data_IF_117081328047
#
_entry.id   IF_117081328047
#
_cell.length_a   1.000
_cell.length_b   1.000
_cell.length_c   1.000
_cell.angle_alpha   90.00
_cell.angle_beta   90.00
_cell.angle_gamma   90.00
#
_symmetry.space_group_name_H-M   'P 1'
#
loop_
_entity.id
_entity.type
_entity.pdbx_description
1 polymer ?
#
# COMPACT_ATOMS: atom_id res chain seq x y z
N UNK A 1 -63.89 -44.79 -20.21
CA UNK A 1 -63.15 -44.80 -19.11
C UNK A 1 -62.01 -43.45 -19.21
N UNK A 2 -62.56 -42.72 -17.92
CA UNK A 2 -62.06 -41.26 -17.99
C UNK A 2 -60.40 -41.43 -17.81
N UNK A 3 -59.46 -40.68 -18.17
CA UNK A 3 -58.22 -40.71 -17.62
C UNK A 3 -58.11 -39.39 -17.26
N UNK A 4 -58.06 -39.53 -15.96
CA UNK A 4 -57.37 -38.51 -14.44
C UNK A 4 -56.14 -37.64 -15.01
N UNK A 5 -55.54 -36.90 -15.80
CA UNK A 5 -53.79 -36.33 -14.94
C UNK A 5 -54.25 -35.71 -13.99
N UNK A 6 -53.56 -35.84 -13.08
CA UNK A 6 -52.64 -34.93 -11.71
C UNK A 6 -51.91 -34.35 -12.37
N UNK A 7 -52.18 -33.03 -12.68
CA UNK A 7 -51.31 -31.69 -12.03
C UNK A 7 -50.99 -31.66 -10.24
N UNK A 8 -49.17 -32.22 -9.90
CA UNK A 8 -48.79 -31.92 -9.16
C UNK A 8 -48.50 -30.58 -9.52
N UNK A 9 -48.64 -29.42 -8.72
CA UNK A 9 -47.95 -27.74 -8.19
C UNK A 9 -47.06 -27.79 -7.37
N UNK A 10 -45.63 -27.89 -7.79
CA UNK A 10 -44.65 -27.66 -7.58
C UNK A 10 -44.50 -26.22 -6.54
N UNK A 11 -44.90 -26.27 -5.26
CA UNK A 11 -43.94 -25.50 -5.01
C UNK A 11 -42.66 -24.45 -4.64
N UNK A 12 -42.40 -23.96 -4.92
CA UNK A 12 -40.88 -23.41 -4.93
C UNK A 12 -40.57 -22.51 -3.87
N UNK A 13 -40.14 -22.93 -2.51
CA UNK A 13 -40.09 -22.11 -1.39
C UNK A 13 -38.50 -21.23 -1.78
N UNK A 14 -39.18 -20.03 -2.03
CA UNK A 14 -37.60 -18.91 -1.71
C UNK A 14 -37.05 -18.86 -0.26
N UNK A 15 -35.93 -19.70 -0.52
CA UNK A 15 -35.12 -19.53 0.11
C UNK A 15 -34.11 -17.61 0.49
N UNK A 16 -34.66 -17.06 1.35
CA UNK A 16 -33.76 -16.43 1.66
C UNK A 16 -31.97 -16.42 2.20
N UNK A 17 -31.25 -16.09 1.46
CA UNK A 17 -29.63 -16.15 2.58
C UNK A 17 -30.05 -15.60 4.01
N UNK A 18 -29.34 -16.52 4.98
CA UNK A 18 -29.28 -16.01 6.08
C UNK A 18 -27.87 -15.14 6.02
N UNK A 19 -27.71 -13.99 6.44
CA UNK A 19 -26.98 -13.16 7.20
C UNK A 19 -25.75 -14.18 7.40
N UNK A 20 -24.32 -14.06 7.37
CA UNK A 20 -23.23 -14.65 7.79
C UNK A 20 -22.75 -14.01 9.20
N UNK A 21 -22.91 -15.08 10.15
CA UNK A 21 -22.53 -14.58 11.56
C UNK A 21 -21.31 -14.69 11.44
N UNK A 22 -20.89 -13.17 11.74
CA UNK A 22 -19.35 -12.42 12.46
C UNK A 22 -18.73 -13.03 13.19
N UNK A 23 -19.30 -13.70 14.24
CA UNK A 23 -18.79 -14.31 15.06
C UNK A 23 -17.99 -15.94 14.77
N UNK A 24 -17.94 -16.15 13.32
CA UNK A 24 -17.71 -17.52 13.63
C UNK A 24 -16.36 -17.81 12.52
N UNK A 25 -16.28 -16.46 11.41
CA UNK A 25 -15.02 -16.52 10.49
C UNK A 25 -13.47 -16.20 11.23
N UNK A 26 -13.36 -17.04 10.52
CA UNK A 26 -11.43 -17.47 11.66
C UNK A 26 -10.80 -16.42 11.29
N UNK A 27 -9.99 -15.66 12.45
CA UNK A 27 -9.14 -14.73 11.92
C UNK A 27 -7.94 -15.08 11.08
N UNK A 28 -8.04 -14.83 10.24
CA UNK A 28 -7.11 -14.37 9.00
C UNK A 28 -5.72 -14.43 9.30
N UNK A 29 -4.82 -15.39 9.14
CA UNK A 29 -3.77 -15.30 9.42
C UNK A 29 -2.59 -14.71 8.24
N UNK A 30 -1.51 -13.54 8.57
CA UNK A 30 -1.16 -13.46 7.44
C UNK A 30 -0.24 -14.20 6.56
N UNK A 31 0.12 -14.74 5.51
CA UNK A 31 0.56 -15.69 4.49
C UNK A 31 1.82 -15.91 5.17
N UNK A 32 2.55 -16.78 4.98
CA UNK A 32 3.92 -16.68 5.44
C UNK A 32 4.38 -18.07 4.07
N UNK A 33 3.66 -18.20 3.31
CA UNK A 33 4.33 -18.75 1.85
C UNK A 33 3.90 -18.86 0.76
N UNK A 34 3.57 -17.52 1.25
CA UNK A 34 2.69 -16.49 -0.48
C UNK A 34 1.54 -17.14 -0.78
N UNK A 35 0.89 -18.40 -0.27
CA UNK A 35 -0.24 -18.85 -0.86
C UNK A 35 -1.48 -17.98 0.49
N UNK A 36 -3.11 -18.12 -0.54
CA UNK A 36 -3.93 -17.03 0.39
C UNK A 36 -4.85 -17.49 -0.04
N UNK A 37 -6.34 -16.95 0.44
CA UNK A 37 -7.51 -16.98 0.36
C UNK A 37 -8.69 -17.91 0.73
N UNK A 38 -10.03 -18.92 0.48
CA UNK A 38 -10.62 -19.72 1.35
C UNK A 38 -9.77 -20.96 0.96
N UNK A 39 -9.19 -20.88 0.18
CA UNK A 39 -8.99 -22.30 -0.57
C UNK A 39 -6.99 -22.77 -0.30
N UNK A 40 -6.71 -22.10 1.02
CA UNK A 40 -5.53 -21.86 1.45
C UNK A 40 -5.40 -21.77 2.82
N UNK A 41 -6.14 -21.97 3.60
CA UNK A 41 -5.97 -21.60 4.97
C UNK A 41 -7.29 -20.29 5.31
N UNK A 42 -7.51 -19.66 4.32
CA UNK A 42 -7.58 -18.76 5.01
C UNK A 42 -6.96 -17.29 5.40
N UNK A 43 -5.53 -17.45 4.58
CA UNK A 43 -4.60 -17.06 4.83
C UNK A 43 -4.33 -15.32 3.57
N UNK A 44 -4.27 -14.24 4.71
CA UNK A 44 -4.43 -12.78 4.02
C UNK A 44 -2.84 -12.49 3.68
N UNK A 45 -2.91 -11.64 2.44
CA UNK A 45 -1.35 -11.31 2.06
C UNK A 45 -1.18 -10.10 2.44
N UNK A 46 -2.54 -9.10 2.75
CA UNK A 46 -2.43 -8.09 3.38
C UNK A 46 -1.28 -8.26 5.17
N UNK A 47 0.26 -7.53 4.93
CA UNK A 47 1.20 -7.52 5.73
C UNK A 47 2.11 -8.50 5.21
N UNK A 48 2.17 -9.46 4.18
CA UNK A 48 3.04 -10.69 3.92
C UNK A 48 4.06 -9.73 3.28
N UNK A 49 5.10 -10.69 3.19
CA UNK A 49 6.70 -10.39 2.55
C UNK A 49 6.66 -10.25 1.33
N UNK A 50 5.44 -11.42 0.56
CA UNK A 50 5.34 -12.17 -0.94
C UNK A 50 4.08 -10.58 -1.69
N UNK A 51 3.77 -9.40 -0.84
CA UNK A 51 3.22 -8.60 -1.90
C UNK A 51 1.36 -8.65 -1.18
N UNK A 52 0.88 -7.58 -1.11
CA UNK A 52 -0.75 -7.52 0.22
C UNK A 52 -1.75 -7.85 -0.97
N UNK A 53 -1.60 -7.99 -2.01
CA UNK A 53 -2.90 -8.83 -2.84
C UNK A 53 -2.51 -10.04 -2.66
N UNK A 54 -4.06 -10.86 -3.31
CA UNK A 54 -4.22 -11.99 -3.20
C UNK A 54 -5.04 -12.14 -4.40
N UNK A 55 -4.34 -12.93 -5.36
CA UNK A 55 -4.81 -13.29 -6.59
C UNK A 55 -5.72 -13.92 -6.68
N UNK A 56 -6.49 -14.19 -8.02
CA UNK A 56 -7.63 -14.94 -7.97
C UNK A 56 -7.00 -16.25 -7.87
N UNK A 57 -5.94 -16.91 -7.99
CA UNK A 57 -5.05 -18.03 -7.92
C UNK A 57 -5.02 -18.38 -6.25
N UNK A 58 -5.01 -17.91 -5.92
CA UNK A 58 -4.73 -17.65 -4.41
C UNK A 58 -2.91 -17.89 -4.23
N UNK A 59 -2.35 -16.90 -4.73
CA UNK A 59 -0.94 -16.11 -4.54
C UNK A 59 -0.82 -14.92 -4.17
N UNK A 60 0.14 -14.53 -3.31
CA UNK A 60 -0.14 -13.37 -2.79
C UNK A 60 1.42 -12.73 -3.76
N UNK A 61 0.85 -11.34 -3.93
CA UNK A 61 1.69 -10.53 -4.97
C UNK A 61 1.24 -9.16 -4.84
N UNK A 62 2.17 -8.34 -5.37
CA UNK A 62 2.22 -6.89 -5.74
C UNK A 62 1.91 -6.43 -7.15
N UNK A 63 2.03 -7.28 -7.98
CA UNK A 63 1.55 -7.05 -9.23
C UNK A 63 0.74 -6.75 -9.65
N UNK A 64 -0.05 -6.02 -11.03
CA UNK A 64 -0.99 -6.29 -11.85
C UNK A 64 -2.13 -7.67 -11.31
N UNK A 65 -1.52 -8.82 -11.74
CA UNK A 65 -1.95 -10.10 -12.11
C UNK A 65 -2.01 -10.23 -10.77
N UNK A 66 -1.94 -9.51 -9.48
CA UNK A 66 -2.46 -10.21 -8.38
C UNK A 66 -3.52 -9.35 -7.59
N UNK A 67 -3.10 -7.85 -8.24
CA UNK A 67 -3.95 -6.62 -7.05
C UNK A 67 -5.19 -6.24 -7.87
N UNK A 68 -5.37 -6.92 -9.50
CA UNK A 68 -6.27 -6.37 -10.49
C UNK A 68 -7.41 -7.24 -10.38
N UNK A 69 -8.03 -7.47 -11.75
CA UNK A 69 -9.30 -8.02 -11.59
C UNK A 69 -8.92 -9.51 -11.27
N UNK A 70 -9.60 -10.04 -10.30
CA UNK A 70 -10.11 -11.36 -9.93
C UNK A 70 -9.27 -11.16 -8.34
N UNK A 71 -8.82 -10.30 -8.17
CA UNK A 71 -7.91 -10.58 -6.51
C UNK A 71 -8.74 -10.43 -5.65
N UNK A 72 -8.68 -11.32 -4.67
CA UNK A 72 -9.83 -11.36 -3.75
C UNK A 72 -9.63 -10.90 -2.12
N UNK A 73 -10.76 -9.89 -2.60
CA UNK A 73 -11.07 -8.50 -1.55
C UNK A 73 -10.93 -9.04 0.26
N UNK A 74 -11.63 -10.36 0.44
CA UNK A 74 -11.21 -10.46 1.26
C UNK A 74 -10.15 -11.30 1.88
N UNK A 75 -8.88 -11.54 1.22
CA UNK A 75 -7.87 -12.23 1.41
C UNK A 75 -6.26 -10.91 1.24
N UNK A 76 -6.59 -10.00 0.61
CA UNK A 76 -5.87 -9.56 0.20
C UNK A 76 -6.17 -7.94 -0.20
N UNK A 77 -5.70 -6.87 -0.44
CA UNK A 77 -5.90 -5.15 -0.89
C UNK A 77 -6.11 -5.58 -2.33
N UNK A 78 -6.99 -5.38 -2.61
CA UNK A 78 -7.62 -5.46 -4.37
C UNK A 78 -8.44 -3.93 -4.81
N UNK A 79 -7.94 -3.48 -5.74
CA UNK A 79 -8.62 -2.83 -6.41
C UNK A 79 -7.41 -1.39 -6.15
N UNK A 80 -6.25 -1.59 -5.23
CA UNK A 80 -5.23 -0.75 -5.40
C UNK A 80 -5.02 -0.58 -6.89
N UNK A 81 -4.92 0.83 -7.29
CA UNK A 81 -4.49 1.24 -8.34
C UNK A 81 -2.79 0.60 -8.13
N UNK A 82 -2.27 -0.40 -8.94
CA UNK A 82 -0.88 -0.76 -9.08
C UNK A 82 0.12 0.00 -9.54
N UNK A 83 0.13 1.12 -9.41
CA UNK A 83 0.65 2.49 -9.40
C UNK A 83 0.53 3.52 -8.16
N UNK A 84 -0.55 2.91 -7.32
CA UNK A 84 -0.27 3.85 -5.78
C UNK A 84 -0.47 2.71 -4.99
N UNK A 85 0.71 3.35 -3.32
CA UNK A 85 0.20 2.44 -2.23
C UNK A 85 0.18 3.65 -1.22
N UNK A 86 -0.85 3.13 -0.09
CA UNK A 86 -0.55 3.92 1.04
C UNK A 86 0.77 3.86 1.70
N UNK A 87 1.46 4.65 2.21
CA UNK A 87 2.71 4.99 3.32
C UNK A 87 1.85 5.63 4.53
N UNK A 88 2.35 5.06 5.42
CA UNK A 88 2.71 5.60 7.02
C UNK A 88 3.39 7.09 6.77
N UNK A 89 2.95 8.24 7.60
CA UNK A 89 4.04 9.14 7.62
C UNK A 89 4.06 9.49 9.02
N UNK A 90 3.37 8.12 10.03
CA UNK A 90 3.97 8.26 11.51
C UNK A 90 2.08 8.95 12.61
N UNK A 91 2.97 9.53 13.60
CA UNK A 91 1.94 9.37 14.30
C UNK A 91 1.72 11.32 14.34
N UNK A 92 0.55 11.86 14.69
CA UNK A 92 0.07 13.22 14.26
C UNK A 92 -0.72 13.59 15.63
N UNK A 93 -0.54 15.21 15.68
CA UNK A 93 -1.75 15.54 16.79
C UNK A 93 -2.80 15.90 16.07
N UNK A 94 -3.84 15.46 17.08
CA UNK A 94 -5.45 15.36 16.59
C UNK A 94 -6.85 15.60 17.68
N UNK A 95 -6.77 17.14 17.23
CA UNK A 95 -7.34 17.68 18.92
C UNK A 95 -8.66 18.38 18.05
N UNK A 96 -9.91 17.89 19.08
CA UNK A 96 -11.13 18.40 18.84
C UNK A 96 -11.55 19.69 18.23
N UNK A 97 -10.41 21.06 18.54
CA UNK A 97 -10.31 22.11 17.95
C UNK A 97 -9.38 22.38 16.92
N UNK A 98 -8.08 21.29 16.71
CA UNK A 98 -7.03 21.38 15.69
C UNK A 98 -7.16 20.12 14.67
N UNK A 99 -8.14 19.97 14.45
CA UNK A 99 -8.34 18.53 13.03
C UNK A 99 -7.17 18.49 12.69
N UNK A 100 -6.52 17.48 12.12
CA UNK A 100 -5.38 17.35 11.22
C UNK A 100 -6.16 16.74 9.41
N UNK A 101 -7.25 16.46 9.68
CA UNK A 101 -8.36 15.78 8.59
C UNK A 101 -9.26 16.61 8.68
N UNK A 102 -10.10 16.79 7.75
CA UNK A 102 -11.39 17.25 8.06
C UNK A 102 -12.44 16.80 7.76
N UNK A 103 -12.43 15.32 6.95
CA UNK A 103 -13.66 14.39 7.42
C UNK A 103 -13.65 13.28 7.64
N UNK A 104 -14.76 12.94 8.38
CA UNK A 104 -14.61 11.87 8.98
C UNK A 104 -15.94 10.68 8.52
N UNK A 105 -15.42 9.60 8.35
CA UNK A 105 -16.57 8.17 7.50
C UNK A 105 -16.36 7.25 8.93
N UNK A 106 -17.78 6.59 8.64
CA UNK A 106 -18.05 5.43 9.44
C UNK A 106 -17.26 4.22 8.81
N UNK A 107 -16.64 3.39 9.89
CA UNK A 107 -15.73 2.18 9.72
C UNK A 107 -16.26 1.32 10.35
N UNK A 108 -17.24 -0.07 10.48
CA UNK A 108 -17.45 -0.79 11.08
C UNK A 108 -16.06 -2.13 11.07
N UNK A 109 -15.92 -1.95 12.36
CA UNK A 109 -14.75 -2.68 12.59
C UNK A 109 -13.40 -2.21 12.53
N UNK A 110 -12.99 -1.02 12.55
CA UNK A 110 -11.72 -0.55 11.86
C UNK A 110 -10.47 -1.15 12.14
N UNK A 111 -10.10 -1.33 10.74
CA UNK A 111 -8.60 -1.81 10.77
C UNK A 111 -7.99 -0.55 10.06
N UNK A 112 -6.52 -0.43 9.55
CA UNK A 112 -5.43 0.40 9.02
C UNK A 112 -5.72 0.51 7.52
N UNK A 113 -6.39 -1.13 7.11
CA UNK A 113 -6.76 -1.47 5.77
C UNK A 113 -8.46 -0.75 5.83
N UNK A 114 -8.93 -0.79 6.25
CA UNK A 114 -10.74 -0.65 6.00
C UNK A 114 -10.48 0.85 5.78
N UNK A 115 -9.58 1.98 6.96
CA UNK A 115 -10.19 2.95 6.77
C UNK A 115 -9.78 3.82 5.68
N UNK A 116 -8.25 3.22 5.22
CA UNK A 116 -7.71 3.29 3.96
C UNK A 116 -8.15 3.32 2.81
N UNK A 117 -9.37 2.00 2.60
CA UNK A 117 -9.93 1.77 1.58
C UNK A 117 -11.09 2.59 1.19
N UNK A 118 -11.93 2.94 2.60
CA UNK A 118 -13.03 3.75 2.83
C UNK A 118 -12.86 5.19 2.01
N UNK A 119 -11.14 6.09 2.70
CA UNK A 119 -10.66 7.06 2.33
C UNK A 119 -10.48 6.92 0.83
N UNK A 120 -10.11 5.85 0.62
CA UNK A 120 -9.46 6.08 -1.33
C UNK A 120 -11.05 5.93 -2.24
N UNK A 121 -11.67 5.20 -1.38
CA UNK A 121 -13.10 4.90 -2.39
C UNK A 121 -14.14 6.41 -2.06
N UNK A 122 -14.05 7.08 -1.11
CA UNK A 122 -14.79 8.13 -0.84
C UNK A 122 -13.56 9.24 -1.77
N UNK A 123 -12.60 9.12 -2.51
CA UNK A 123 -11.60 9.73 -3.25
C UNK A 123 -10.89 11.03 -2.41
N UNK A 124 -10.32 10.46 -1.28
CA UNK A 124 -9.62 11.11 -0.59
C UNK A 124 -8.08 10.61 -0.58
N UNK A 125 -7.42 11.02 -0.38
CA UNK A 125 -5.44 10.99 -0.75
C UNK A 125 -4.84 10.54 0.60
N UNK A 126 -5.18 11.28 1.81
CA UNK A 126 -4.98 10.80 3.00
C UNK A 126 -6.24 10.27 4.07
N UNK A 127 -5.68 9.42 4.61
CA UNK A 127 -6.42 8.41 5.75
C UNK A 127 -5.99 8.71 6.77
N UNK A 128 -6.55 8.83 8.47
CA UNK A 128 -5.85 8.69 9.56
C UNK A 128 -7.00 8.34 10.36
N UNK A 129 -6.45 7.15 11.79
CA UNK A 129 -7.53 6.42 12.35
C UNK A 129 -7.17 7.29 13.85
N UNK A 130 -8.01 7.77 14.73
CA UNK A 130 -8.11 7.89 15.90
C UNK A 130 -9.15 7.13 16.68
N UNK A 131 -8.58 6.98 18.26
CA UNK A 131 -8.99 6.23 19.06
C UNK A 131 -9.88 4.73 18.99
N UNK A 132 -9.00 3.92 18.26
CA UNK A 132 -8.94 2.38 17.16
C UNK A 132 -10.46 2.89 16.68
N UNK A 133 -11.53 3.38 16.44
CA UNK A 133 -12.69 3.39 16.18
C UNK A 133 -12.85 4.04 14.97
N UNK A 134 -12.47 5.26 15.42
CA UNK A 134 -12.58 6.71 13.93
C UNK A 134 -11.72 6.55 12.41
N UNK A 135 -11.99 6.45 11.69
CA UNK A 135 -11.41 7.02 10.34
C UNK A 135 -11.68 8.30 9.99
N UNK A 136 -10.88 9.13 9.65
CA UNK A 136 -10.26 10.46 9.25
C UNK A 136 -9.95 10.63 7.76
N UNK A 137 -10.49 11.46 6.70
CA UNK A 137 -9.89 11.12 5.57
C UNK A 137 -9.89 12.82 5.01
N UNK A 138 -8.89 13.41 4.21
CA UNK A 138 -8.61 14.47 3.52
C UNK A 138 -7.87 14.37 2.26
N UNK A 139 -8.11 15.53 1.24
CA UNK A 139 -6.93 15.54 0.33
C UNK A 139 -5.69 16.31 0.59
N UNK A 140 -5.85 16.75 2.01
CA UNK A 140 -4.24 17.33 2.30
C UNK A 140 -4.36 17.19 3.87
N UNK A 141 -3.19 17.45 4.68
CA UNK A 141 -3.60 18.03 6.17
C UNK A 141 -3.94 19.54 6.46
N UNK A 142 -4.53 19.54 7.64
CA UNK A 142 -4.75 20.85 7.79
C UNK A 142 -3.86 21.62 9.35
N UNK A 143 -4.35 22.62 9.57
CA UNK A 143 -3.82 23.16 11.00
C UNK A 143 -2.43 22.76 11.36
N UNK A 144 -1.31 22.98 10.84
CA UNK A 144 -0.19 22.55 10.77
C UNK A 144 0.51 21.54 11.61
N UNK A 145 -0.32 19.96 10.69
CA UNK A 145 -0.30 19.00 11.64
C UNK A 145 1.34 18.68 12.26
N UNK A 146 0.78 18.49 13.09
CA UNK A 146 2.44 18.37 14.15
C UNK A 146 2.26 16.53 14.34
N UNK A 147 3.49 16.21 13.63
CA UNK A 147 4.46 14.97 14.00
C UNK A 147 4.33 14.59 15.63
N UNK A 148 3.76 13.80 16.60
CA UNK A 148 4.17 13.26 17.58
C UNK A 148 5.10 12.49 17.75
N UNK A 149 5.17 11.95 19.23
CA UNK A 149 6.04 10.70 19.62
C UNK A 149 4.97 9.69 19.49
N UNK A 150 5.56 8.78 18.63
CA UNK A 150 4.81 7.51 18.05
C UNK A 150 4.27 6.69 18.99
N UNK A 151 4.65 6.73 20.63
CA UNK A 151 3.85 6.70 21.34
C UNK A 151 2.06 7.46 21.88
N UNK A 152 1.76 8.19 21.49
CA UNK A 152 0.74 8.94 21.39
C UNK A 152 -0.20 8.20 20.45
N UNK A 153 0.23 7.66 19.52
CA UNK A 153 -0.53 6.14 18.65
C UNK A 153 -0.54 4.98 19.41
N UNK A 154 -1.07 4.84 20.39
CA UNK A 154 -0.78 3.34 21.19
C UNK A 154 -2.38 2.35 21.21
N UNK A 155 -3.52 3.00 20.26
CA UNK A 155 -4.69 2.11 20.80
C UNK A 155 -4.59 1.05 19.74
N UNK A 156 -5.21 -0.02 20.01
CA UNK A 156 -4.76 -1.11 19.03
C UNK A 156 -6.74 -0.34 17.97
N UNK A 157 -6.33 -0.90 16.61
CA UNK A 157 -7.61 -1.30 16.19
C UNK A 157 -8.23 -2.38 16.19
N UNK A 158 -9.82 -1.89 16.68
CA UNK A 158 -10.84 -2.99 16.81
C UNK A 158 -10.63 -4.56 16.55
N UNK A 159 -10.87 -4.22 15.04
CA UNK A 159 -10.84 -5.74 14.39
C UNK A 159 -9.36 -6.08 13.89
N UNK A 160 -8.61 -5.67 14.23
CA UNK A 160 -7.32 -6.10 14.56
C UNK A 160 -5.96 -5.64 15.50
N UNK A 161 -6.50 -6.46 16.32
CA UNK A 161 -5.21 -5.88 18.24
C UNK A 161 -3.99 -5.45 17.54
N UNK A 162 -3.36 -5.89 16.45
CA UNK A 162 -1.70 -6.11 16.03
C UNK A 162 -1.52 -4.77 15.21
N UNK A 163 -2.42 -4.26 14.96
CA UNK A 163 -2.67 -2.97 14.13
C UNK A 163 -2.50 -1.62 15.13
N UNK A 164 -2.44 -1.01 15.05
CA UNK A 164 -2.63 0.62 15.80
C UNK A 164 -3.22 1.96 15.08
N UNK A 165 -4.42 1.91 15.44
CA UNK A 165 -5.59 2.81 15.10
C UNK A 165 -5.32 4.04 15.59
N UNK A 166 -4.33 5.20 15.99
CA UNK A 166 -4.40 6.22 16.70
C UNK A 166 -3.54 5.84 18.28
N UNK A 167 -4.59 7.30 18.85
CA UNK A 167 -4.74 7.46 20.28
C UNK A 167 -5.81 8.37 20.87
N UNK A 168 -5.51 9.20 21.65
CA UNK A 168 -6.87 9.81 22.18
C UNK A 168 -6.66 11.25 21.83
N UNK A 169 -5.96 11.51 21.15
CA UNK A 169 -5.81 12.81 20.45
C UNK A 169 -4.17 13.02 19.81
N UNK A 170 -4.56 11.53 18.61
CA UNK A 170 -3.13 11.50 17.74
C UNK A 170 -4.16 10.65 17.05
N UNK A 171 -3.61 11.19 15.78
CA UNK A 171 -3.95 10.22 14.38
C UNK A 171 -2.36 9.42 13.95
N UNK A 172 -2.96 7.81 13.79
CA UNK A 172 -1.79 7.14 12.61
C UNK A 172 -2.57 7.67 11.36
N UNK A 173 -1.70 8.60 11.12
CA UNK A 173 -1.56 8.79 9.47
C UNK A 173 -1.10 8.41 8.40
N UNK A 174 -1.84 8.40 7.10
CA UNK A 174 -1.23 7.09 5.64
C UNK A 174 -1.72 8.50 5.00
N UNK A 175 -1.18 8.40 3.60
CA UNK A 175 -1.16 8.87 2.59
C UNK A 175 -1.01 8.12 1.18
N UNK A 176 -1.66 8.44 0.54
CA UNK A 176 -1.42 7.63 -0.87
C UNK A 176 -0.66 8.56 -1.43
N UNK A 177 0.50 7.84 -2.00
CA UNK A 177 1.58 7.83 -2.66
C UNK A 177 1.74 6.72 -4.61
N UNK A 178 2.32 7.81 -5.19
CA UNK A 178 2.65 6.27 -6.50
C UNK A 178 3.63 5.73 -6.01
N UNK A 179 3.73 4.51 -6.68
CA UNK A 179 4.79 3.20 -6.61
C UNK A 179 5.33 3.34 -7.18
N UNK A 180 6.63 3.62 -6.66
CA UNK A 180 7.80 3.66 -7.51
C UNK A 180 8.27 1.96 -7.82
N UNK A 181 8.32 1.51 -8.36
CA UNK A 181 8.28 0.11 -8.77
C UNK A 181 10.05 -0.03 -9.92
N UNK A 182 10.58 -1.06 -8.83
CA UNK A 182 11.86 -1.28 -9.25
C UNK A 182 11.99 -2.37 -10.10
N UNK A 183 13.23 -1.65 -11.02
CA UNK A 183 13.26 -2.10 -12.52
C UNK A 183 14.38 -2.92 -12.52
N UNK A 184 15.40 -2.84 -11.39
CA UNK A 184 16.31 -3.95 -10.99
C UNK A 184 17.67 -3.07 -11.09
N UNK A 185 18.57 -3.37 -11.38
CA UNK A 185 20.21 -3.00 -11.74
C UNK A 185 20.09 -2.18 -12.91
N UNK A 186 20.81 -1.00 -13.21
CA UNK A 186 21.05 -0.86 -14.74
C UNK A 186 22.42 -0.22 -14.54
N UNK A 187 23.36 -0.51 -16.00
CA UNK A 187 24.15 0.06 -15.93
C UNK A 187 24.46 1.68 -16.30
N UNK A 188 25.51 2.49 -15.56
CA UNK A 188 25.71 3.63 -15.44
C UNK A 188 26.88 3.59 -16.11
N UNK A 189 27.46 5.44 -16.32
CA UNK A 189 28.94 5.90 -16.78
C UNK A 189 29.20 7.40 -16.80
N UNK A 190 30.16 7.87 -15.95
CA UNK A 190 30.71 9.06 -15.87
C UNK A 190 30.29 9.94 -16.91
N UNK A 191 31.03 8.94 -18.24
CA UNK A 191 30.97 9.58 -19.98
C UNK A 191 29.50 10.08 -20.48
N UNK A 192 28.88 9.19 -19.73
CA UNK A 192 27.41 8.86 -20.97
C UNK A 192 26.69 8.52 -19.90
N UNK A 193 25.45 9.15 -19.03
CA UNK A 193 24.92 8.66 -17.86
C UNK A 193 23.72 8.52 -18.67
N UNK A 194 22.76 7.12 -17.76
CA UNK A 194 22.22 6.33 -17.96
C UNK A 194 20.71 7.57 -17.13
N UNK A 195 20.72 8.14 -16.72
CA UNK A 195 19.68 9.19 -16.49
C UNK A 195 20.29 10.69 -16.59
N UNK A 196 20.06 11.70 -17.15
CA UNK A 196 20.59 12.69 -17.63
C UNK A 196 20.65 13.81 -15.77
N UNK A 197 19.62 13.79 -14.94
CA UNK A 197 19.67 14.71 -14.03
C UNK A 197 20.35 13.92 -12.94
N UNK A 198 21.18 15.17 -12.04
CA UNK A 198 21.33 14.20 -10.68
C UNK A 198 20.96 15.24 -9.82
N UNK A 199 20.60 14.54 -8.58
CA UNK A 199 20.38 16.07 -7.03
C UNK A 199 20.90 15.33 -6.18
N UNK A 200 21.58 16.26 -5.38
CA UNK A 200 22.06 16.34 -3.97
C UNK A 200 21.20 15.86 -3.48
N UNK A 201 20.70 14.74 -2.91
CA UNK A 201 20.01 14.09 -1.31
C UNK A 201 20.56 14.27 -0.28
N UNK A 202 20.69 14.68 0.62
CA UNK A 202 21.52 14.59 2.16
C UNK A 202 20.97 13.24 2.63
N UNK A 203 21.85 12.57 2.90
CA UNK A 203 21.71 11.20 3.47
C UNK A 203 20.63 10.23 2.53
N UNK A 204 20.68 10.22 1.43
CA UNK A 204 20.39 9.78 0.43
C UNK A 204 19.56 8.53 0.90
N UNK A 205 18.40 7.64 0.60
CA UNK A 205 17.40 7.03 0.88
C UNK A 205 16.91 6.66 -0.61
N UNK A 206 16.11 5.14 -0.88
CA UNK A 206 15.09 4.71 -2.31
C UNK A 206 14.68 5.95 -1.96
N UNK A 207 13.61 6.56 -0.75
CA UNK A 207 12.31 6.96 -0.97
C UNK A 207 12.58 8.63 -1.24
N UNK A 208 13.88 8.78 -0.37
CA UNK A 208 14.54 10.24 -0.74
C UNK A 208 14.85 11.20 -2.10
N UNK A 209 15.07 10.17 -2.43
CA UNK A 209 15.58 10.24 -4.32
C UNK A 209 14.67 10.00 -4.58
N UNK A 210 13.53 9.10 -5.07
CA UNK A 210 12.15 8.93 -5.83
C UNK A 210 11.56 10.29 -5.73
N UNK A 211 11.22 10.60 -3.90
CA UNK A 211 10.65 11.84 -3.78
C UNK A 211 11.62 12.89 -4.56
N UNK A 212 12.69 13.30 -4.61
CA UNK A 212 13.57 14.34 -5.40
C UNK A 212 13.04 14.56 -6.46
N UNK A 213 13.33 13.10 -7.69
CA UNK A 213 13.02 13.28 -8.58
C UNK A 213 11.63 13.29 -8.95
N UNK A 214 10.56 12.83 -8.06
CA UNK A 214 8.85 13.05 -8.52
C UNK A 214 9.08 14.64 -8.14
N UNK A 215 9.32 15.31 -7.30
CA UNK A 215 9.12 16.63 -7.22
C UNK A 215 9.81 17.61 -8.26
N UNK A 216 11.11 16.75 -8.88
CA UNK A 216 11.27 17.25 -10.18
C UNK A 216 10.60 16.96 -11.58
N UNK A 217 9.48 16.37 -11.43
CA UNK A 217 8.78 15.70 -12.70
C UNK A 217 9.21 15.04 -13.41
N UNK A 218 10.23 13.78 -13.16
CA UNK A 218 10.72 13.14 -13.79
C UNK A 218 9.99 11.63 -12.83
N UNK A 219 9.90 10.37 -14.11
CA UNK A 219 9.52 9.66 -14.34
C UNK A 219 10.26 8.24 -13.85
N UNK A 220 11.42 8.83 -13.73
CA UNK A 220 13.11 7.51 -13.81
C UNK A 220 13.42 8.28 -12.34
N UNK A 221 13.82 7.32 -11.53
CA UNK A 221 14.75 7.67 -10.07
C UNK A 221 16.08 6.87 -10.22
N UNK A 222 17.07 6.64 -9.96
CA UNK A 222 18.36 6.07 -9.96
C UNK A 222 19.31 6.35 -9.02
N UNK A 223 19.64 5.26 -8.34
CA UNK A 223 20.54 5.64 -6.97
C UNK A 223 21.73 4.98 -7.23
N UNK A 224 23.03 5.55 -7.26
CA UNK A 224 24.15 5.35 -7.60
C UNK A 224 25.43 5.54 -6.33
N UNK A 225 26.04 4.26 -6.37
CA UNK A 225 27.13 4.24 -4.96
C UNK A 225 26.32 4.74 -3.56
N UNK A 226 25.59 4.67 -3.09
CA UNK A 226 24.54 4.73 -1.88
C UNK A 226 24.43 6.06 -1.63
N UNK A 227 24.81 7.14 -2.14
CA UNK A 227 24.67 8.46 -1.56
C UNK A 227 24.10 9.70 -3.12
N UNK A 228 24.07 9.20 -4.42
CA UNK A 228 24.13 9.66 -5.16
C UNK A 228 22.38 9.26 -6.13
N UNK A 229 22.06 10.88 -6.40
CA UNK A 229 20.81 10.39 -6.60
C UNK A 229 20.36 10.69 -8.15
N UNK A 230 20.00 10.26 -9.26
CA UNK A 230 20.02 10.67 -10.70
C UNK A 230 18.42 10.42 -10.79
N UNK A 231 18.25 11.28 -11.93
CA UNK A 231 16.09 11.32 -12.16
C UNK A 231 16.46 11.34 -13.50
N UNK A 232 15.27 11.23 -14.28
CA UNK A 232 15.10 11.36 -15.92
C UNK A 232 13.37 10.63 -16.06
N UNK A 233 13.40 10.91 -17.66
CA UNK A 233 12.02 10.50 -18.34
C UNK A 233 12.06 9.36 -19.53
N UNK A 234 13.65 8.97 -19.50
CA UNK A 234 14.26 8.12 -20.66
C UNK A 234 14.96 7.45 -19.80
N UNK A 235 15.75 6.19 -20.36
CA UNK A 235 17.05 5.72 -20.12
C UNK A 235 17.48 6.33 -21.62
N UNK A 236 18.87 6.44 -21.06
CA UNK A 236 19.76 7.20 -22.14
C UNK A 236 21.15 6.48 -22.13
N UNK A 237 21.38 6.29 -23.82
CA UNK A 237 22.97 6.32 -23.72
C UNK A 237 22.81 4.16 -23.70
N UNK A 238 22.24 3.58 -23.88
CA UNK A 238 21.92 2.28 -24.02
C UNK A 238 22.04 1.87 -22.52
N UNK A 239 21.98 2.82 -21.33
CA UNK A 239 21.62 1.95 -20.00
C UNK A 239 20.63 0.51 -20.21
N UNK A 240 21.51 -0.41 -19.16
CA UNK A 240 20.82 -1.70 -19.58
C UNK A 240 21.10 -2.51 -18.25
N UNK A 241 20.30 -3.71 -17.98
CA UNK A 241 19.87 -4.19 -17.16
C UNK A 241 21.40 -4.89 -17.03
N UNK A 242 22.08 -4.93 -15.60
CA UNK A 242 23.09 -5.18 -15.12
C UNK A 242 23.10 -5.84 -14.04
N UNK A 243 24.21 -6.16 -13.42
CA UNK A 243 24.36 -6.33 -12.16
C UNK A 243 25.33 -5.39 -11.26
N UNK A 244 25.49 -6.14 -9.84
CA UNK A 244 26.55 -5.28 -9.20
C UNK A 244 25.91 -3.66 -7.96
N UNK A 245 24.50 -4.00 -8.19
CA UNK A 245 23.94 -2.98 -7.35
C UNK A 245 23.60 -3.35 -5.69
N UNK A 246 24.93 -3.41 -5.31
CA UNK A 246 24.98 -3.76 -3.69
C UNK A 246 25.38 -3.10 -2.77
N UNK A 247 25.40 -1.71 -3.23
CA UNK A 247 25.80 -0.68 -2.25
C UNK A 247 24.93 0.04 -1.41
N UNK A 248 24.71 -0.16 0.35
CA UNK A 248 23.90 0.51 0.90
C UNK A 248 23.86 1.94 0.79
N UNK A 249 22.30 2.20 0.74
CA UNK A 249 21.91 3.62 1.20
C UNK A 249 22.57 4.20 2.37
N UNK A 250 23.09 5.74 2.21
CA UNK A 250 24.17 6.51 3.55
C UNK A 250 23.19 7.00 4.22
N UNK A 251 21.59 6.97 3.99
CA UNK A 251 20.45 7.12 4.77
C UNK A 251 19.74 5.94 5.68
N UNK A 252 20.00 4.91 4.94
CA UNK A 252 19.54 3.80 5.45
C UNK A 252 20.29 2.62 5.22
N UNK A 253 21.32 1.74 5.98
CA UNK A 253 21.83 0.54 5.25
C UNK A 253 21.28 -0.66 5.18
N UNK A 254 19.60 -0.70 5.44
CA UNK A 254 19.00 -1.67 4.98
C UNK A 254 18.33 -1.74 3.57
N UNK A 255 18.80 -0.71 2.88
CA UNK A 255 18.32 -0.48 1.16
C UNK A 255 19.32 -0.63 0.15
N UNK A 256 19.35 -0.62 -0.92
CA UNK A 256 20.07 -0.71 -1.98
C UNK A 256 20.07 0.16 -2.54
N UNK A 257 21.14 1.22 -2.76
CA UNK A 257 21.43 2.55 -3.52
C UNK A 257 22.59 2.19 -4.91
N UNK A 258 22.39 1.32 -5.41
CA UNK A 258 23.00 1.40 -6.60
C UNK A 258 24.27 0.77 -6.48
N UNK A 259 25.56 0.70 -7.21
CA UNK A 259 26.98 0.81 -7.31
C UNK A 259 27.86 1.60 -7.94
N UNK A 260 29.38 0.56 -7.95
CA UNK A 260 29.91 1.45 -8.76
C UNK A 260 29.58 1.52 -10.46
N UNK A 261 28.86 2.59 -11.05
CA UNK A 261 28.57 2.62 -12.39
C UNK A 261 27.42 1.71 -12.77
N UNK A 262 26.61 1.62 -11.57
CA UNK A 262 25.24 0.79 -11.80
C UNK A 262 24.64 1.82 -10.52
N UNK A 263 23.18 1.78 -11.35
CA UNK A 263 21.83 2.44 -10.89
C UNK A 263 21.15 1.21 -10.08
N UNK A 264 20.52 1.30 -8.88
CA UNK A 264 19.43 1.02 -8.34
C UNK A 264 18.02 1.29 -9.24
N UNK A 265 17.43 1.11 -10.37
CA UNK A 265 16.69 1.94 -10.99
C UNK A 265 15.18 1.73 -10.54
N UNK A 266 14.67 2.79 -10.60
CA UNK A 266 12.98 2.61 -10.18
C UNK A 266 12.39 3.53 -11.27
N UNK A 267 11.10 3.02 -11.49
CA UNK A 267 9.98 4.05 -12.64
C UNK A 267 8.93 4.41 -11.69
N UNK A 268 8.55 5.61 -12.05
CA UNK A 268 7.12 6.06 -11.36
C UNK A 268 5.88 5.70 -12.50
N UNK A 269 4.88 4.65 -11.94
CA UNK A 269 3.66 4.79 -12.64
C UNK A 269 2.74 6.10 -12.32
N UNK A 270 2.35 6.43 -13.69
CA UNK A 270 1.44 7.57 -13.40
C UNK A 270 -0.45 7.24 -13.71
#
# INVERSE_FOLDING_TARGET
MALFLLFSTLLVASATPTPLDNALLPRQSVSLNGLCGAYNGSATCAGSAFGACCSQFGYCGSQPVYCGAGCQTGYGVCGIDTTLRWRSLGCYADDTNHRTLNTSILVSGNTVQACQAACAQAGFTYAGMEFGTQCFCGTATMNNAASVPASQCNIACPADGSQVCGGSNALSLYVVVPIWQSLGCYSDSTKARTLAVSYNVAGNTVEKCQAACKAGGYLYAGMEFGTQCFCGNSIDNGGALTSGCATPCAGDSTEVCGGSNALSMYYLFQ
#
